data_IF_260601605416
#
_entry.id   IF_260601605416
#
_cell.length_a   1.000
_cell.length_b   1.000
_cell.length_c   1.000
_cell.angle_alpha   90.00
_cell.angle_beta   90.00
_cell.angle_gamma   90.00
#
_symmetry.space_group_name_H-M   'P 1'
#
loop_
_entity.id
_entity.type
_entity.pdbx_description
1 polymer ?
#
# COMPACT_ATOMS: atom_id res chain seq x y z
N UNK A 1 -27.91 3.79 10.86
CA UNK A 1 -26.75 4.81 10.04
C UNK A 1 -25.16 4.02 10.64
N UNK A 2 -25.10 3.99 11.84
CA UNK A 2 -23.71 4.04 12.23
C UNK A 2 -23.33 2.17 11.91
N UNK A 3 -24.50 1.63 12.06
CA UNK A 3 -23.69 0.04 11.48
C UNK A 3 -23.81 0.01 9.90
N UNK A 4 -23.79 1.03 8.84
CA UNK A 4 -23.67 0.98 7.80
C UNK A 4 -22.40 1.54 7.44
N UNK A 5 -22.21 2.56 8.09
CA UNK A 5 -20.88 3.16 7.78
C UNK A 5 -19.69 1.92 8.71
N UNK A 6 -20.15 1.14 9.54
CA UNK A 6 -19.07 0.49 9.88
C UNK A 6 -18.66 -0.46 8.70
N UNK A 7 -19.86 -1.41 8.27
CA UNK A 7 -19.93 -2.42 7.66
C UNK A 7 -19.33 -2.10 6.07
N UNK A 8 -18.60 -0.57 5.72
CA UNK A 8 -18.38 -0.41 4.76
C UNK A 8 -16.75 0.10 5.35
N UNK A 9 -16.49 0.20 5.95
CA UNK A 9 -15.24 1.07 6.37
C UNK A 9 -14.59 -1.08 6.84
N UNK A 10 -15.03 -1.80 7.25
CA UNK A 10 -15.05 -2.83 7.29
C UNK A 10 -14.36 -3.79 5.72
N UNK A 11 -15.56 -3.19 4.93
CA UNK A 11 -15.91 -3.64 3.82
C UNK A 11 -14.22 -2.81 3.09
N UNK A 12 -14.22 -1.65 3.30
CA UNK A 12 -12.52 -1.48 2.90
C UNK A 12 -11.47 -1.81 3.32
N UNK A 13 -11.40 -2.51 4.62
CA UNK A 13 -10.36 -3.25 5.00
C UNK A 13 -10.17 -4.17 4.44
N UNK A 14 -11.02 -5.07 4.41
CA UNK A 14 -11.39 -6.29 4.16
C UNK A 14 -11.32 -6.68 2.15
N UNK A 15 -11.89 -5.80 1.75
CA UNK A 15 -12.04 -5.90 0.71
C UNK A 15 -10.72 -5.65 -0.15
N UNK A 16 -9.49 -4.53 0.81
CA UNK A 16 -8.72 -4.41 0.04
C UNK A 16 -7.52 -5.60 0.36
N UNK A 17 -7.19 -6.29 1.05
CA UNK A 17 -6.74 -7.29 1.31
C UNK A 17 -6.89 -8.40 0.62
N UNK A 18 -8.20 -8.89 0.47
CA UNK A 18 -8.76 -9.41 -0.51
C UNK A 18 -8.43 -9.34 -2.09
N UNK A 19 -8.67 -7.96 -2.59
CA UNK A 19 -7.95 -7.07 -3.72
C UNK A 19 -6.40 -7.75 -4.15
N UNK A 20 -5.74 -7.69 -2.90
CA UNK A 20 -4.31 -7.64 -3.11
C UNK A 20 -3.87 -8.84 -3.26
N UNK A 21 -4.41 -9.94 -2.74
CA UNK A 21 -4.50 -11.05 -2.84
C UNK A 21 -4.55 -11.73 -3.65
N UNK A 22 -5.70 -11.10 -4.46
CA UNK A 22 -6.30 -11.49 -6.06
C UNK A 22 -4.89 -11.39 -6.76
N UNK A 23 -4.78 -10.22 -6.61
CA UNK A 23 -4.30 -9.73 -7.70
C UNK A 23 -2.53 -9.96 -8.16
N UNK A 24 -2.17 -10.84 -7.06
CA UNK A 24 -0.89 -11.06 -6.56
C UNK A 24 -0.07 -12.16 -7.71
N UNK A 25 -0.79 -12.27 -8.10
CA UNK A 25 -0.14 -13.83 -8.86
C UNK A 25 0.33 -12.93 -10.90
N UNK A 26 -0.27 -11.80 -10.78
CA UNK A 26 -0.92 -11.82 -12.13
C UNK A 26 -0.03 -10.34 -12.20
N UNK A 27 -0.05 -9.49 -11.59
CA UNK A 27 0.55 -7.84 -11.34
C UNK A 27 1.44 -7.77 -11.63
N UNK A 28 1.80 -6.54 -12.43
CA UNK A 28 3.10 -6.13 -13.10
C UNK A 28 3.39 -6.94 -14.07
N UNK A 29 2.53 -7.73 -14.58
CA UNK A 29 2.62 -7.71 -16.44
C UNK A 29 2.14 -7.07 -17.01
N UNK A 30 3.04 -6.01 -17.33
CA UNK A 30 3.48 -4.90 -18.10
C UNK A 30 3.24 -4.88 -19.66
N UNK A 31 3.20 -5.92 -20.79
CA UNK A 31 3.12 -6.04 -22.06
C UNK A 31 1.74 -6.66 -22.01
N UNK A 32 1.28 -5.87 -22.83
CA UNK A 32 0.11 -6.34 -23.02
C UNK A 32 -0.48 -7.92 -23.83
N UNK A 33 0.56 -7.73 -24.76
CA UNK A 33 0.30 -8.95 -25.82
C UNK A 33 0.32 -10.78 -24.94
N UNK A 34 1.09 -9.73 -23.93
CA UNK A 34 1.58 -11.25 -22.78
C UNK A 34 0.46 -11.42 -22.11
N UNK A 35 -0.13 -10.68 -21.45
CA UNK A 35 -1.16 -10.48 -20.38
C UNK A 35 -2.20 -11.10 -21.34
N UNK A 36 -2.47 -10.78 -22.48
CA UNK A 36 -4.08 -11.01 -23.19
C UNK A 36 -3.57 -13.10 -23.56
N UNK A 37 -1.96 -13.21 -23.69
CA UNK A 37 -2.30 -14.59 -23.92
C UNK A 37 -2.34 -15.55 -23.13
N UNK A 38 -1.82 -15.38 -21.66
CA UNK A 38 -1.94 -15.47 -20.45
C UNK A 38 -3.71 -15.68 -20.16
N UNK A 39 -4.32 -14.45 -20.22
CA UNK A 39 -5.84 -14.75 -19.84
C UNK A 39 -6.76 -15.25 -21.01
N UNK A 40 -6.32 -15.21 -22.07
CA UNK A 40 -6.69 -16.32 -23.72
C UNK A 40 -7.18 -17.76 -22.95
N UNK A 41 -5.84 -18.53 -21.69
CA UNK A 41 -6.07 -19.28 -21.71
C UNK A 41 -6.32 -20.00 -20.20
N UNK A 42 -6.87 -19.08 -19.46
CA UNK A 42 -7.18 -18.86 -18.13
C UNK A 42 -7.85 -17.53 -17.66
N UNK A 43 -8.94 -17.33 -18.27
CA UNK A 43 -9.79 -15.82 -18.21
C UNK A 43 -10.09 -15.29 -17.56
N UNK A 44 -9.52 -16.44 -15.70
CA UNK A 44 -9.68 -15.51 -14.70
C UNK A 44 -8.63 -14.94 -13.99
N UNK A 45 -8.46 -13.63 -14.13
CA UNK A 45 -7.10 -13.30 -13.37
C UNK A 45 -7.02 -13.34 -12.01
N UNK A 46 -8.14 -13.40 -10.88
CA UNK A 46 -7.94 -13.25 -9.68
C UNK A 46 -7.04 -14.93 -9.27
N UNK A 47 -6.68 -14.58 -8.05
CA UNK A 47 -6.20 -16.15 -7.38
C UNK A 47 -5.82 -17.15 -8.45
N UNK A 48 -5.00 -16.84 -9.38
CA UNK A 48 -4.31 -17.51 -10.07
C UNK A 48 -3.46 -18.57 -9.53
N UNK A 49 -3.71 -20.00 -9.70
CA UNK A 49 -3.13 -21.18 -9.07
C UNK A 49 -1.49 -20.88 -9.59
N UNK A 50 -1.09 -20.55 -10.86
CA UNK A 50 0.36 -20.69 -11.17
C UNK A 50 0.26 -19.38 -11.72
N UNK A 51 1.12 -18.75 -10.76
CA UNK A 51 1.60 -17.24 -11.06
C UNK A 51 2.20 -16.55 -12.04
N UNK A 52 1.62 -15.85 -12.90
CA UNK A 52 2.06 -14.96 -13.79
C UNK A 52 3.28 -13.49 -13.69
N UNK A 53 3.58 -13.66 -12.13
CA UNK A 53 3.90 -12.49 -11.77
C UNK A 53 5.60 -12.60 -12.36
N UNK A 54 6.59 -11.18 -13.31
CA UNK A 54 7.88 -11.42 -13.89
C UNK A 54 8.74 -11.22 -12.78
N UNK A 55 8.39 -10.87 -11.48
CA UNK A 55 9.43 -10.25 -10.73
C UNK A 55 9.49 -11.32 -9.75
N UNK A 56 8.71 -11.93 -8.66
CA UNK A 56 8.95 -12.42 -7.63
C UNK A 56 7.11 -13.71 -7.90
N UNK A 57 7.43 -14.46 -6.83
CA UNK A 57 6.64 -15.52 -6.69
C UNK A 57 6.33 -16.00 -5.23
N UNK A 58 5.50 -16.39 -4.70
CA UNK A 58 4.44 -16.43 -3.74
C UNK A 58 3.05 -16.74 -3.42
N UNK A 59 3.07 -18.14 -2.47
CA UNK A 59 1.90 -18.74 -2.76
C UNK A 59 0.48 -17.71 -2.60
N UNK A 60 -0.30 -18.05 -4.09
CA UNK A 60 -1.47 -17.55 -3.89
C UNK A 60 -2.17 -17.53 -2.98
N UNK A 61 -3.21 -16.43 -2.67
CA UNK A 61 -3.78 -16.02 -1.50
C UNK A 61 -2.95 -15.07 -0.44
N UNK A 62 -1.60 -15.35 -0.24
CA UNK A 62 -0.98 -14.53 0.28
C UNK A 62 -0.52 -12.98 -0.04
N UNK A 63 -0.48 -11.60 0.67
CA UNK A 63 -0.15 -10.62 0.53
C UNK A 63 0.62 -10.69 -0.67
N UNK A 64 1.08 -9.61 -1.53
CA UNK A 64 1.78 -8.84 -1.87
C UNK A 64 2.85 -8.35 -0.59
N UNK A 65 3.74 -7.50 -1.23
CA UNK A 65 4.62 -5.97 -0.59
C UNK A 65 3.73 -5.10 -0.30
N UNK A 66 2.53 -4.71 -0.79
CA UNK A 66 1.32 -3.81 -0.33
C UNK A 66 0.70 -3.96 0.24
N UNK A 67 0.17 -4.91 0.42
CA UNK A 67 -1.02 -5.58 1.44
C UNK A 67 0.08 -5.94 2.40
N UNK A 68 0.38 -6.58 3.10
CA UNK A 68 1.57 -6.55 4.26
C UNK A 68 2.36 -5.23 5.03
N UNK A 69 2.40 -4.07 3.86
CA UNK A 69 1.96 -2.93 4.45
C UNK A 69 0.89 -2.33 4.84
N UNK A 70 -0.23 -2.42 4.67
CA UNK A 70 -1.58 -2.31 4.96
C UNK A 70 -2.05 -2.88 6.33
N UNK A 71 -1.37 -4.28 6.03
CA UNK A 71 -1.08 -5.16 7.49
C UNK A 71 -0.68 -4.63 8.53
N UNK A 72 0.66 -3.92 8.08
CA UNK A 72 1.50 -3.55 9.61
C UNK A 72 0.79 -2.62 9.74
N UNK A 73 -0.07 -1.02 9.44
CA UNK A 73 -0.56 0.12 9.71
C UNK A 73 -2.28 -0.32 10.00
N UNK A 74 -2.48 -1.77 9.77
CA UNK A 74 -3.72 -2.05 10.82
C UNK A 74 -3.27 -2.58 12.50
N UNK A 75 -2.69 -3.25 12.21
CA UNK A 75 -1.68 -4.07 13.79
C UNK A 75 -1.69 -2.78 14.28
N UNK A 76 -0.93 -1.96 14.12
CA UNK A 76 -0.42 -0.82 14.73
C UNK A 76 -1.56 0.24 15.10
N UNK A 77 -2.51 0.62 14.43
CA UNK A 77 -3.84 1.30 14.99
C UNK A 77 -4.73 0.58 15.79
N UNK A 78 -4.92 -0.56 15.11
CA UNK A 78 -5.27 -1.63 16.63
C UNK A 78 -4.85 -1.63 18.01
N UNK A 79 -3.66 -1.89 17.80
CA UNK A 79 -3.07 -2.05 19.03
C UNK A 79 -3.01 -0.43 20.21
N UNK A 80 -2.52 0.55 18.97
CA UNK A 80 -2.26 1.70 19.69
C UNK A 80 -3.67 2.78 19.85
N UNK A 81 -5.17 2.43 19.20
CA UNK A 81 -5.73 3.07 19.57
C UNK A 81 -6.24 4.06 18.41
N UNK A 82 -5.35 4.31 17.90
CA UNK A 82 -4.87 5.65 16.74
C UNK A 82 -3.67 5.39 16.43
N UNK A 83 -2.79 6.41 15.13
CA UNK A 83 -2.29 6.41 14.42
C UNK A 83 -0.76 7.04 15.43
N UNK A 84 0.34 5.70 15.92
CA UNK A 84 1.14 5.96 16.73
C UNK A 84 2.70 5.71 15.52
N UNK A 85 2.91 7.16 14.98
CA UNK A 85 3.89 6.86 14.09
C UNK A 85 5.35 6.73 14.53
N UNK A 86 5.64 6.40 15.59
CA UNK A 86 6.94 5.40 16.37
C UNK A 86 6.58 3.96 16.48
N UNK A 87 5.58 3.78 17.01
CA UNK A 87 5.06 2.46 17.09
C UNK A 87 4.93 1.49 15.28
N UNK A 88 4.28 2.75 14.56
CA UNK A 88 4.48 2.08 12.55
C UNK A 88 6.02 2.09 12.42
N UNK A 89 6.60 3.04 12.82
CA UNK A 89 8.00 2.79 12.22
C UNK A 89 8.51 1.43 12.86
N UNK A 90 8.48 1.38 14.36
CA UNK A 90 8.62 0.15 14.63
C UNK A 90 8.83 -1.44 14.21
N UNK A 91 7.27 -1.63 13.90
CA UNK A 91 6.61 -2.49 13.51
C UNK A 91 7.07 -2.79 11.77
N UNK A 92 7.45 -1.42 10.98
CA UNK A 92 7.66 -1.81 9.63
C UNK A 92 8.74 -2.28 9.54
N UNK A 93 10.02 -1.89 10.85
CA UNK A 93 10.91 -2.77 10.65
C UNK A 93 11.61 -4.04 10.99
N UNK A 94 10.24 -4.37 11.96
CA UNK A 94 10.47 -5.70 12.56
C UNK A 94 9.67 -6.58 11.73
N UNK A 95 8.42 -6.29 10.30
CA UNK A 95 7.92 -6.95 9.61
C UNK A 95 8.80 -7.24 8.40
N UNK A 96 9.38 -5.97 8.06
CA UNK A 96 10.27 -5.68 6.42
C UNK A 96 11.59 -5.81 6.69
N UNK A 97 12.43 -5.50 8.08
CA UNK A 97 13.45 -5.75 8.30
C UNK A 97 14.37 -7.01 8.62
N UNK A 98 15.75 -6.66 9.00
CA UNK A 98 16.30 -7.58 9.42
C UNK A 98 15.67 -9.03 9.68
N UNK A 99 16.25 -10.27 9.47
CA UNK A 99 15.35 -12.06 9.73
C UNK A 99 14.15 -11.61 9.34
N UNK A 100 13.73 -11.07 8.52
CA UNK A 100 12.25 -10.66 7.80
C UNK A 100 12.07 -12.30 6.82
N UNK A 101 11.34 -12.36 6.05
CA UNK A 101 10.91 -13.42 4.72
C UNK A 101 11.38 -12.52 4.04
N UNK A 102 11.62 -10.95 3.73
CA UNK A 102 11.58 -9.97 2.97
C UNK A 102 13.28 -9.96 3.18
N UNK A 103 13.93 -10.43 3.90
CA UNK A 103 15.23 -10.48 4.40
C UNK A 103 16.20 -11.18 3.09
N UNK A 104 16.34 -10.70 1.92
CA UNK A 104 16.64 -11.88 0.85
C UNK A 104 17.85 -11.23 0.38
N UNK A 105 18.93 -11.70 -0.30
CA UNK A 105 20.00 -11.01 -1.09
C UNK A 105 19.43 -10.38 -2.27
N UNK A 106 18.49 -10.56 -3.03
CA UNK A 106 17.80 -9.69 -3.94
C UNK A 106 17.23 -8.57 -3.45
N UNK A 107 16.20 -8.38 -2.37
CA UNK A 107 15.86 -7.38 -1.30
C UNK A 107 16.80 -6.85 -0.71
N UNK A 108 18.31 -6.76 -0.17
CA UNK A 108 18.92 -6.35 0.69
C UNK A 108 18.58 -4.53 -0.27
N UNK A 109 18.69 -3.93 0.88
CA UNK A 109 18.77 -2.13 0.57
C UNK A 109 20.01 -1.86 0.19
N UNK A 110 20.90 -2.09 0.56
CA UNK A 110 22.63 -2.04 0.46
C UNK A 110 22.92 -3.04 -0.91
N UNK A 111 22.14 -3.37 -1.67
CA UNK A 111 22.26 -4.30 -3.17
C UNK A 111 22.86 -3.10 -4.19
N UNK A 112 24.19 -3.14 -4.60
CA UNK A 112 24.85 -2.36 -5.34
C UNK A 112 24.05 -1.98 -6.92
N UNK A 113 23.63 -1.54 -7.32
CA UNK A 113 23.24 -0.87 -8.86
C UNK A 113 23.86 -1.15 -10.08
N UNK A 114 24.10 -2.28 -10.56
CA UNK A 114 24.96 -2.64 -11.61
C UNK A 114 25.52 -3.85 -11.47
N UNK A 115 25.05 -4.72 -10.17
CA UNK A 115 25.44 -6.22 -10.24
C UNK A 115 24.98 -6.63 -10.82
N UNK A 116 25.37 -8.44 -10.71
CA UNK A 116 24.62 -9.42 -11.55
C UNK A 116 23.54 -9.34 -11.77
N UNK A 117 21.96 -9.54 -12.58
CA UNK A 117 20.61 -9.69 -12.36
C UNK A 117 20.41 -10.81 -12.05
N UNK A 118 19.07 -10.73 -10.88
CA UNK A 118 18.98 -11.49 -10.31
C UNK A 118 18.32 -12.81 -11.43
N UNK A 119 18.33 -13.85 -11.28
CA UNK A 119 16.91 -14.62 -11.97
C UNK A 119 16.28 -14.38 -11.13
N UNK A 120 14.89 -14.02 -12.25
CA UNK A 120 13.04 -13.61 -12.15
C UNK A 120 12.78 -14.42 -12.86
N UNK A 121 11.34 -14.83 -12.14
CA UNK A 121 10.62 -14.54 -10.56
C UNK A 121 11.84 -14.99 -9.38
N UNK A 122 12.03 -14.37 -8.34
CA UNK A 122 12.56 -14.66 -6.93
C UNK A 122 11.63 -15.59 -6.39
N UNK A 123 12.29 -16.76 -5.70
CA UNK A 123 11.61 -16.93 -4.66
C UNK A 123 11.46 -16.30 -3.68
N UNK A 124 10.02 -15.91 -2.86
CA UNK A 124 9.62 -15.34 -2.12
C UNK A 124 9.25 -14.08 -2.26
N UNK A 125 8.96 -12.97 -1.52
CA UNK A 125 8.41 -11.65 -1.45
C UNK A 125 9.38 -10.74 -2.04
N UNK A 126 9.00 -9.41 -2.73
CA UNK A 126 9.89 -8.43 -3.30
C UNK A 126 9.65 -7.38 -2.26
N UNK A 127 10.85 -7.06 -1.43
CA UNK A 127 10.97 -5.68 -1.26
C UNK A 127 10.66 -4.33 -2.04
N UNK A 128 9.83 -3.30 -1.58
CA UNK A 128 9.41 -2.15 -2.25
C UNK A 128 10.88 -1.27 -2.09
N UNK A 129 10.78 -0.24 -3.30
CA UNK A 129 12.11 0.79 -2.88
C UNK A 129 11.62 1.63 -2.00
N UNK A 130 10.26 2.24 -1.48
CA UNK A 130 10.01 2.47 -0.42
C UNK A 130 10.62 2.17 0.90
N UNK A 131 10.21 0.84 1.18
CA UNK A 131 10.72 0.23 2.25
C UNK A 131 12.54 -0.06 2.06
N UNK A 132 12.97 -0.35 1.10
CA UNK A 132 14.48 -0.59 1.43
C UNK A 132 15.03 0.92 1.51
N UNK A 133 14.53 2.06 1.40
CA UNK A 133 14.82 3.62 1.51
C UNK A 133 14.65 3.89 2.44
N UNK A 134 13.14 3.51 3.25
CA UNK A 134 12.76 3.31 5.01
C UNK A 134 14.24 2.81 6.00
N UNK A 135 14.42 1.25 5.62
CA UNK A 135 15.62 1.07 6.45
C UNK A 135 16.62 1.32 6.56
N UNK A 136 17.23 2.07 5.41
CA UNK A 136 18.79 2.91 5.06
C UNK A 136 18.26 3.83 6.01
N UNK A 137 17.67 4.73 6.12
CA UNK A 137 16.84 6.22 7.16
C UNK A 137 16.60 5.45 8.50
N UNK A 138 16.31 4.45 9.08
CA UNK A 138 16.40 4.02 10.26
C UNK A 138 17.64 3.55 10.88
N UNK A 139 18.78 2.74 9.63
CA UNK A 139 19.35 2.52 10.13
C UNK A 139 21.11 4.08 10.45
N UNK A 140 20.16 4.78 9.43
CA UNK A 140 21.30 6.67 9.51
C UNK A 140 20.61 7.27 11.23
N UNK A 141 19.94 6.49 11.33
CA UNK A 141 18.88 7.50 12.66
C UNK A 141 18.64 8.54 12.05
N UNK A 142 17.68 8.75 11.38
CA UNK A 142 16.94 10.33 10.46
C UNK A 142 15.48 9.76 11.33
N UNK A 143 15.41 11.08 11.38
CA UNK A 143 13.33 11.43 11.51
C UNK A 143 12.81 11.36 10.81
N UNK A 144 13.16 11.48 9.76
CA UNK A 144 12.16 10.87 8.64
C UNK A 144 12.40 10.12 7.89
N UNK A 145 12.03 9.05 8.15
CA UNK A 145 12.65 7.66 7.32
C UNK A 145 11.73 7.86 5.57
N UNK A 146 10.59 8.02 5.54
CA UNK A 146 10.00 7.97 4.05
C UNK A 146 11.20 8.02 2.89
N UNK A 147 10.91 7.26 1.64
CA UNK A 147 11.96 7.41 0.79
C UNK A 147 11.34 9.24 -0.11
N UNK A 148 12.20 10.19 -0.39
CA UNK A 148 11.78 11.51 -1.07
C UNK A 148 11.86 10.85 -2.58
N UNK A 149 12.11 9.97 -3.32
CA UNK A 149 11.79 9.94 -4.12
C UNK A 149 11.21 8.90 -5.55
N UNK A 150 10.41 7.97 -3.87
CA UNK A 150 9.48 6.96 -4.72
C UNK A 150 8.17 7.53 -5.03
N UNK A 151 7.83 6.97 -6.54
CA UNK A 151 6.57 7.49 -7.02
C UNK A 151 5.41 6.09 -7.23
N UNK A 152 5.78 5.27 -6.56
CA UNK A 152 5.02 4.13 -6.46
C UNK A 152 3.82 3.99 -5.77
N UNK A 153 2.71 3.39 -5.98
CA UNK A 153 1.10 3.64 -5.51
C UNK A 153 0.85 2.98 -4.20
N UNK A 154 2.29 2.82 -3.32
CA UNK A 154 2.37 1.56 -2.10
C UNK A 154 1.32 2.45 -1.16
N UNK A 155 1.54 4.26 -1.19
CA UNK A 155 0.56 4.87 -0.48
C UNK A 155 -1.23 4.43 -0.32
N UNK A 156 -1.14 4.55 -1.74
CA UNK A 156 -2.88 4.62 -2.18
C UNK A 156 -3.47 2.80 -1.59
N UNK A 157 -2.18 1.75 -1.70
CA UNK A 157 -2.84 0.41 -1.79
C UNK A 157 -2.75 -0.07 -0.24
N UNK A 158 -2.48 1.33 0.75
CA UNK A 158 -2.27 0.67 1.85
C UNK A 158 -3.31 1.88 2.63
N UNK A 159 -4.05 2.25 2.05
CA UNK A 159 -4.66 3.55 3.39
C UNK A 159 -5.63 3.18 3.28
N UNK A 160 -6.48 1.94 3.14
CA UNK A 160 -7.61 1.63 3.61
C UNK A 160 -7.63 1.85 5.04
N UNK A 161 -6.83 0.86 6.13
CA UNK A 161 -7.26 0.75 7.43
C UNK A 161 -7.01 2.13 8.65
N UNK A 162 -6.31 3.19 7.76
CA UNK A 162 -6.37 4.27 8.53
C UNK A 162 -7.59 5.36 7.80
N UNK A 163 -7.95 5.28 6.92
CA UNK A 163 -9.30 6.27 6.65
C UNK A 163 -10.16 5.42 6.75
N UNK A 164 -10.54 4.14 7.26
CA UNK A 164 -11.62 3.56 7.71
C UNK A 164 -11.52 3.66 9.31
N UNK A 165 -10.85 3.66 10.22
CA UNK A 165 -10.21 4.18 11.19
C UNK A 165 -10.86 6.22 11.35
N UNK A 166 -10.24 6.78 10.33
CA UNK A 166 -10.33 8.27 11.01
C UNK A 166 -11.96 8.80 10.27
N UNK A 167 -12.71 7.90 9.16
CA UNK A 167 -13.45 8.45 8.58
C UNK A 167 -14.63 9.35 8.82
N UNK A 168 -14.78 10.58 8.27
CA UNK A 168 -15.46 11.75 9.15
C UNK A 168 -15.04 12.51 10.50
N UNK A 169 -13.71 12.95 10.34
CA UNK A 169 -12.88 13.19 11.30
C UNK A 169 -12.10 14.41 10.95
N UNK A 170 -11.64 15.32 11.15
CA UNK A 170 -11.06 16.67 10.54
C UNK A 170 -9.81 16.58 10.54
N UNK A 171 -9.19 15.64 11.12
CA UNK A 171 -8.14 15.12 11.23
C UNK A 171 -7.55 13.62 10.67
N UNK A 172 -8.30 13.26 9.23
CA UNK A 172 -8.30 12.26 8.76
C UNK A 172 -7.02 12.10 7.50
N UNK A 173 -6.66 13.36 7.17
CA UNK A 173 -5.93 13.64 5.79
C UNK A 173 -4.14 14.14 6.66
N UNK A 174 -4.50 14.67 7.74
CA UNK A 174 -2.91 14.54 8.40
C UNK A 174 -2.57 13.73 9.05
N UNK A 175 -3.69 12.80 9.55
CA UNK A 175 -2.97 11.17 9.10
C UNK A 175 -2.44 9.85 8.76
N UNK A 176 -3.36 10.13 7.64
CA UNK A 176 -3.34 9.89 6.24
C UNK A 176 -1.60 9.85 5.93
N UNK A 177 -1.32 11.35 5.81
CA UNK A 177 -0.03 11.97 5.66
C UNK A 177 1.04 11.47 6.10
N UNK A 178 0.72 11.43 7.97
CA UNK A 178 2.10 10.84 8.88
C UNK A 178 2.25 9.83 8.62
N UNK A 179 1.52 8.60 8.04
CA UNK A 179 1.39 7.13 8.09
C UNK A 179 2.01 7.01 6.54
N UNK A 180 1.51 7.78 5.93
CA UNK A 180 2.51 7.11 4.50
C UNK A 180 3.79 7.92 4.73
N UNK A 181 4.12 8.85 5.03
CA UNK A 181 5.43 9.73 5.25
C UNK A 181 6.67 8.52 6.09
N UNK A 182 5.91 7.91 6.56
CA UNK A 182 6.98 6.52 7.49
C UNK A 182 7.79 6.04 5.91
N UNK A 183 7.01 5.62 5.20
CA UNK A 183 7.97 5.21 3.94
C UNK A 183 8.03 5.75 2.84
N UNK A 184 7.47 7.25 2.23
CA UNK A 184 7.18 7.62 1.12
C UNK A 184 7.11 8.72 1.68
N UNK A 185 8.38 10.03 1.22
CA UNK A 185 8.14 11.21 1.75
C UNK A 185 8.19 12.22 0.47
N UNK A 186 7.55 11.51 -0.72
CA UNK A 186 7.72 12.86 -1.75
C UNK A 186 6.39 12.95 -2.04
N UNK A 187 6.51 14.58 -1.80
CA UNK A 187 5.13 15.25 -2.14
C UNK A 187 3.72 14.95 -3.02
N UNK A 188 4.47 14.95 -4.64
CA UNK A 188 3.33 14.03 -5.37
C UNK A 188 2.60 13.20 -4.97
N UNK A 189 3.77 12.31 -4.22
CA UNK A 189 3.01 10.47 -4.18
C UNK A 189 2.04 10.52 -2.79
N UNK A 190 2.37 11.70 -2.21
CA UNK A 190 1.24 11.74 -0.76
C UNK A 190 -0.22 12.74 -1.38
N UNK A 191 0.53 13.57 -1.93
CA UNK A 191 -0.88 14.56 -2.47
C UNK A 191 -1.66 13.24 -3.37
N UNK A 192 -0.99 12.55 -4.22
CA UNK A 192 -2.15 11.67 -4.58
C UNK A 192 -2.99 10.38 -3.81
N UNK A 193 -2.10 10.02 -2.77
CA UNK A 193 -2.62 9.61 -1.88
C UNK A 193 -3.34 9.86 -1.25
N UNK A 194 -3.23 11.58 -0.85
CA UNK A 194 -4.68 11.95 -0.17
C UNK A 194 -5.79 12.58 -0.88
N UNK A 195 -5.47 12.65 -2.45
CA UNK A 195 -6.82 12.82 -3.17
C UNK A 195 -7.32 11.28 -3.06
N UNK A 196 -6.78 9.92 -3.19
CA UNK A 196 -7.52 8.79 -2.99
C UNK A 196 -8.20 8.42 -1.48
N UNK A 197 -7.60 9.09 -0.31
CA UNK A 197 -8.34 9.20 0.60
C UNK A 197 -9.56 9.47 0.72
N UNK A 198 -9.64 10.52 0.23
CA UNK A 198 -11.26 11.22 0.17
C UNK A 198 -12.09 10.78 -0.69
N UNK A 199 -11.34 10.12 -1.34
CA UNK A 199 -12.68 9.43 -2.32
C UNK A 199 -12.93 7.67 -1.45
N UNK A 200 -12.08 7.31 -1.02
CA UNK A 200 -12.72 6.43 0.14
C UNK A 200 -13.30 6.36 1.11
N UNK A 201 -12.99 7.74 2.00
CA UNK A 201 -13.95 8.22 3.12
C UNK A 201 -15.09 8.08 2.66
N UNK A 202 -15.87 8.98 1.26
CA UNK A 202 -16.88 9.65 0.59
C UNK A 202 -17.82 8.03 0.51
N UNK A 203 -16.86 7.37 0.10
CA UNK A 203 -17.36 5.58 -0.55
C UNK A 203 -17.83 5.07 0.94
N UNK A 204 -16.75 5.34 2.27
CA UNK A 204 -17.30 4.80 3.60
C UNK A 204 -18.15 6.13 4.32
N UNK A 205 -18.64 7.07 4.19
CA UNK A 205 -19.60 7.93 4.70
C UNK A 205 -20.93 7.43 4.15
N UNK A 206 -21.25 7.81 3.01
CA UNK A 206 -22.12 7.73 1.71
C UNK A 206 -22.40 6.56 0.86
N UNK A 207 -21.26 5.71 0.89
CA UNK A 207 -21.78 4.62 0.34
C UNK A 207 -21.74 4.31 -1.60
N UNK A 208 -21.95 3.92 -2.71
CA UNK A 208 -22.43 4.02 -4.01
C UNK A 208 -22.88 5.77 -4.13
N UNK A 209 -22.02 5.81 -4.86
CA UNK A 209 -22.43 7.60 -5.48
C UNK A 209 -21.72 7.52 -6.82
N UNK A 210 -22.07 7.76 -7.73
CA UNK A 210 -22.05 8.13 -9.08
C UNK A 210 -21.31 9.31 -9.33
N UNK A 211 -21.11 10.34 -8.83
CA UNK A 211 -20.50 11.62 -8.70
C UNK A 211 -19.68 12.01 -7.48
N UNK A 212 -19.43 10.65 -7.41
CA UNK A 212 -18.18 10.85 -5.80
C UNK A 212 -16.72 11.48 -6.39
N UNK A 213 -16.77 11.63 -7.48
CA UNK A 213 -15.00 12.12 -8.12
C UNK A 213 -15.29 13.95 -7.99
N UNK A 214 -16.53 13.56 -8.25
CA UNK A 214 -17.17 15.83 -8.47
C UNK A 214 -17.33 15.73 -7.44
N UNK A 215 -17.67 15.47 -6.22
CA UNK A 215 -17.69 15.86 -5.36
C UNK A 215 -16.31 15.81 -4.22
N UNK A 216 -15.76 15.23 -4.40
CA UNK A 216 -13.90 15.08 -3.96
C UNK A 216 -13.19 16.56 -4.67
N UNK A 217 -13.25 16.54 -5.81
CA UNK A 217 -12.66 17.20 -6.67
C UNK A 217 -13.41 18.86 -6.24
N UNK A 218 -14.94 18.95 -5.89
CA UNK A 218 -15.09 19.97 -5.11
C UNK A 218 -14.64 20.62 -3.94
N UNK A 219 -14.74 19.67 -3.14
CA UNK A 219 -14.36 19.93 -1.96
C UNK A 219 -12.30 19.89 -1.82
N UNK A 220 -11.54 19.70 -2.60
CA UNK A 220 -10.22 19.95 -2.32
C UNK A 220 -10.13 21.18 -2.97
N UNK A 221 -11.24 22.00 -4.38
CA UNK A 221 -11.20 23.68 -4.41
C UNK A 221 -11.36 24.61 -3.03
N UNK A 222 -12.03 24.13 -2.19
CA UNK A 222 -12.33 25.05 -1.16
C UNK A 222 -10.79 25.05 -0.23
N UNK A 223 -10.36 24.42 -0.20
CA UNK A 223 -8.93 23.99 0.24
C UNK A 223 -8.04 24.96 0.09
N UNK A 224 -7.78 25.27 -1.23
CA UNK A 224 -6.82 26.05 -1.76
C UNK A 224 -7.08 28.05 -1.30
N UNK A 225 -8.55 27.96 -1.16
CA UNK A 225 -9.21 29.59 -1.10
C UNK A 225 -9.48 29.83 0.25
N UNK A 226 -8.53 28.99 0.90
CA UNK A 226 -8.03 29.40 2.78
C UNK A 226 -6.72 29.87 2.50
#
# INVERSE_FOLDING_TARGET
MASAVANRALGAIVGAAVADAAAQPLHWVYDLQKLHSILAKDPNPEFRTESANPFYSVQTGLQSCYGDQAYVLLESLSECGGLDVDDLKKRTLKFFGPGSVYDTPVNDPYRQRGGPRPQLPIEGPWRHASLKSFLKNVDEGKHNTGCETDCQIDGITKLAPIVAFYAGRPEMLEKVEDAIRVTQNYDPCVAETLAAARLLEHYILHGSDPNAIDVVIEQSSDTLCK
#
